data_IF_631605439722
#
_entry.id   IF_631605439722
#
_cell.length_a   1.000
_cell.length_b   1.000
_cell.length_c   1.000
_cell.angle_alpha   90.00
_cell.angle_beta   90.00
_cell.angle_gamma   90.00
#
_symmetry.space_group_name_H-M   'P 1'
#
loop_
_entity.id
_entity.type
_entity.pdbx_description
1 polymer ?
#
# COMPACT_ATOMS: atom_id res chain seq x y z
N UNK A 1 0.75 37.27 -3.33
CA UNK A 1 1.12 35.77 -3.39
C UNK A 1 1.07 34.95 -1.84
N UNK A 2 0.06 34.92 -1.81
CA UNK A 2 -0.38 34.54 -0.20
C UNK A 2 -0.40 33.25 0.21
N UNK A 3 0.24 32.50 1.16
CA UNK A 3 0.29 31.51 1.93
C UNK A 3 -0.89 31.55 2.28
N UNK A 4 -1.37 29.98 1.45
CA UNK A 4 -2.88 28.77 1.65
C UNK A 4 -2.28 27.67 2.24
N UNK A 5 -1.17 27.94 3.36
CA UNK A 5 -1.16 26.75 3.91
C UNK A 5 -1.73 26.79 5.10
N UNK A 6 -3.15 25.63 4.78
CA UNK A 6 -3.50 24.73 5.05
C UNK A 6 -3.79 25.06 7.02
N UNK A 7 -4.56 25.33 7.69
CA UNK A 7 -5.13 25.19 9.17
C UNK A 7 -4.94 23.58 9.63
N UNK A 8 -3.63 23.41 10.13
CA UNK A 8 -3.27 21.97 11.05
C UNK A 8 -4.04 21.51 12.23
N UNK A 9 -5.17 20.93 11.92
CA UNK A 9 -6.15 20.53 12.93
C UNK A 9 -5.36 19.62 14.12
N UNK A 10 -5.12 19.59 14.35
CA UNK A 10 -3.64 18.70 15.43
C UNK A 10 -5.01 17.96 16.00
N UNK A 11 -5.24 16.87 15.41
CA UNK A 11 -6.44 15.58 16.00
C UNK A 11 -5.38 15.00 16.37
N UNK A 12 -4.77 15.07 17.99
CA UNK A 12 -3.84 14.18 18.85
C UNK A 12 -4.77 12.81 19.11
N UNK A 13 -4.34 11.81 18.04
CA UNK A 13 -4.95 10.39 18.73
C UNK A 13 -4.49 9.20 18.56
N UNK A 14 -3.85 9.45 19.58
CA UNK A 14 -3.31 8.15 20.16
C UNK A 14 -2.66 6.94 19.69
N UNK A 15 -1.21 7.05 18.91
CA UNK A 15 -0.34 6.11 19.65
C UNK A 15 1.35 7.15 19.37
N UNK A 16 1.74 7.27 20.39
CA UNK A 16 3.15 8.06 20.87
C UNK A 16 3.76 8.43 19.70
N UNK A 17 3.93 8.39 18.72
CA UNK A 17 4.97 8.56 17.59
C UNK A 17 4.09 8.55 16.10
N UNK A 18 3.53 9.00 16.14
CA UNK A 18 2.61 9.11 14.65
C UNK A 18 1.23 10.67 14.72
N UNK A 19 1.82 11.42 14.49
CA UNK A 19 0.77 12.57 13.57
C UNK A 19 -0.30 11.95 12.56
N UNK A 20 -1.80 12.14 12.84
CA UNK A 20 -2.41 12.48 11.59
C UNK A 20 -2.50 13.76 10.79
N UNK A 21 -2.28 13.49 9.49
CA UNK A 21 -2.40 14.71 8.73
C UNK A 21 -3.88 14.67 7.84
N UNK A 22 -4.43 15.50 7.70
CA UNK A 22 -5.85 15.23 6.54
C UNK A 22 -5.80 16.20 5.52
N UNK A 23 -5.71 15.70 4.47
CA UNK A 23 -5.86 16.85 3.07
C UNK A 23 -6.68 16.14 2.20
N UNK A 24 -7.87 17.20 2.34
CA UNK A 24 -9.49 16.52 1.49
C UNK A 24 -9.73 15.71 0.89
N UNK A 25 -9.52 14.70 1.07
CA UNK A 25 -9.88 12.87 1.14
C UNK A 25 -8.85 11.68 1.37
N UNK A 26 -7.70 11.90 1.50
CA UNK A 26 -6.83 11.30 2.21
C UNK A 26 -6.64 11.64 3.19
N UNK A 27 -6.59 10.32 4.08
CA UNK A 27 -5.82 10.41 5.62
C UNK A 27 -4.17 9.59 5.43
N UNK A 28 -3.38 10.79 5.68
CA UNK A 28 -2.10 10.43 5.78
C UNK A 28 -1.50 10.88 6.81
N UNK A 29 -0.44 9.69 6.84
CA UNK A 29 0.31 10.31 8.79
C UNK A 29 1.66 10.45 8.60
N UNK A 30 2.50 10.97 9.64
CA UNK A 30 3.53 11.73 9.47
C UNK A 30 4.46 10.83 10.70
N UNK A 31 5.77 10.80 10.48
CA UNK A 31 6.64 9.89 11.21
C UNK A 31 7.33 11.28 12.36
N UNK A 32 6.63 11.02 13.83
CA UNK A 32 7.58 12.19 14.47
C UNK A 32 8.64 12.51 14.70
N UNK A 33 9.56 11.19 14.41
CA UNK A 33 11.37 11.36 14.26
C UNK A 33 11.59 11.93 13.38
N UNK A 34 11.46 11.98 12.03
CA UNK A 34 11.72 12.71 10.63
C UNK A 34 10.49 13.37 9.93
N UNK A 35 9.73 13.50 10.30
CA UNK A 35 8.25 14.22 9.10
C UNK A 35 8.33 13.41 7.69
N UNK A 36 8.56 12.09 7.92
CA UNK A 36 8.15 11.13 6.48
C UNK A 36 6.89 10.94 6.91
N UNK A 37 6.09 10.73 5.44
CA UNK A 37 4.48 10.99 5.02
C UNK A 37 4.10 9.85 4.63
N UNK A 38 3.02 9.19 5.25
CA UNK A 38 2.38 7.94 3.84
C UNK A 38 1.23 7.51 5.12
N UNK A 39 0.69 6.68 4.00
CA UNK A 39 -0.45 5.83 4.72
C UNK A 39 0.33 5.11 6.20
N UNK A 40 -0.89 5.25 7.03
CA UNK A 40 -0.64 4.76 8.31
C UNK A 40 0.14 3.83 8.49
N UNK A 41 -0.02 2.63 8.31
CA UNK A 41 0.73 1.14 8.03
C UNK A 41 1.96 1.23 7.16
N UNK A 42 2.38 2.21 6.47
CA UNK A 42 3.61 2.65 6.36
C UNK A 42 4.64 3.26 7.21
N UNK A 43 4.15 4.58 7.87
CA UNK A 43 4.59 4.91 9.11
C UNK A 43 5.11 4.62 9.98
N UNK A 44 3.75 3.48 10.15
CA UNK A 44 4.30 2.61 11.30
C UNK A 44 5.34 1.80 11.49
N UNK A 45 5.12 0.98 9.81
CA UNK A 45 6.51 0.50 9.70
C UNK A 45 8.09 0.77 9.71
N UNK A 46 7.92 1.78 9.09
CA UNK A 46 8.69 3.50 8.85
C UNK A 46 9.44 3.71 10.44
N UNK A 47 8.23 3.94 11.67
CA UNK A 47 8.92 4.25 12.72
C UNK A 47 9.95 2.90 13.68
N UNK A 48 10.16 1.75 13.38
CA UNK A 48 10.88 0.14 13.46
C UNK A 48 12.27 0.72 12.90
N UNK A 49 12.72 1.67 12.04
CA UNK A 49 14.05 1.66 11.82
C UNK A 49 14.61 3.05 12.88
N UNK A 50 13.79 3.65 13.47
CA UNK A 50 13.82 4.50 14.66
C UNK A 50 14.11 4.06 16.00
N UNK A 51 13.43 2.91 16.34
CA UNK A 51 12.99 2.78 17.95
C UNK A 51 13.10 1.18 17.58
N UNK A 52 13.86 0.38 16.69
CA UNK A 52 13.58 -0.98 17.10
C UNK A 52 12.81 -1.79 17.33
N UNK A 53 12.11 -1.39 17.92
CA UNK A 53 10.57 -2.08 18.15
C UNK A 53 10.00 -2.75 17.30
N UNK A 54 9.03 -3.22 17.85
CA UNK A 54 8.16 -4.32 16.85
C UNK A 54 6.50 -3.39 17.49
N UNK A 55 5.73 -3.32 16.47
CA UNK A 55 4.60 -2.74 16.50
C UNK A 55 3.58 -4.05 16.73
N UNK A 56 2.98 -4.46 17.80
CA UNK A 56 1.82 -5.14 18.82
C UNK A 56 0.68 -6.26 17.35
N UNK A 57 0.77 -5.41 16.14
CA UNK A 57 -0.19 -6.09 15.12
C UNK A 57 1.44 -5.71 13.52
N UNK A 58 1.38 -7.69 13.83
CA UNK A 58 1.77 -7.79 12.37
C UNK A 58 1.82 -7.21 11.03
N UNK A 59 3.13 -6.37 10.64
CA UNK A 59 2.95 -5.52 9.37
C UNK A 59 3.36 -6.02 8.02
N UNK A 60 2.55 -5.72 6.96
CA UNK A 60 3.01 -6.52 6.08
C UNK A 60 3.42 -5.66 5.10
N UNK A 61 4.84 -5.81 4.55
CA UNK A 61 5.62 -4.54 3.60
C UNK A 61 6.60 -5.96 2.67
N UNK A 62 6.69 -5.26 2.08
CA UNK A 62 7.50 -6.02 0.63
C UNK A 62 9.31 -5.96 1.05
N UNK A 63 10.23 -6.78 1.37
CA UNK A 63 11.52 -6.65 1.66
C UNK A 63 11.71 -5.58 0.84
N UNK A 64 11.86 -6.52 -0.47
CA UNK A 64 12.34 -6.03 -1.99
C UNK A 64 12.26 -4.67 -2.88
N UNK A 65 11.01 -4.12 -2.34
CA UNK A 65 10.87 -2.63 -2.47
C UNK A 65 10.57 -1.38 -1.87
N UNK A 66 10.36 -2.20 -0.20
CA UNK A 66 10.29 -1.53 0.57
C UNK A 66 8.50 -0.91 1.10
N UNK A 67 7.31 -1.62 -0.32
CA UNK A 67 6.00 -0.87 0.03
C UNK A 67 5.79 -1.83 0.76
N UNK A 68 4.65 -0.80 1.46
CA UNK A 68 3.28 -1.70 2.41
C UNK A 68 2.64 -1.72 2.36
N UNK A 69 1.79 -2.71 2.91
CA UNK A 69 0.17 -3.09 2.40
C UNK A 69 -0.45 -3.31 3.59
N UNK A 70 -1.79 -3.61 3.60
CA UNK A 70 -2.52 -3.38 4.28
C UNK A 70 -2.57 -4.27 4.87
N UNK A 71 -2.92 -5.89 4.17
CA UNK A 71 -3.32 -7.53 4.80
C UNK A 71 -1.94 -8.02 3.74
N UNK A 72 -1.64 -9.56 4.82
CA UNK A 72 -0.96 -10.03 4.25
C UNK A 72 -1.27 -10.94 2.77
N UNK A 73 -2.27 -10.93 2.35
CA UNK A 73 -3.05 -11.54 1.28
C UNK A 73 -2.38 -10.75 0.00
N UNK A 74 -2.72 -9.27 0.16
CA UNK A 74 -2.17 -8.17 -0.32
C UNK A 74 -0.73 -8.12 -1.05
N UNK A 75 0.28 -8.65 0.08
CA UNK A 75 1.69 -8.27 0.13
C UNK A 75 1.95 -9.78 -0.85
N UNK A 76 1.72 -10.66 -0.58
CA UNK A 76 1.58 -12.21 -0.90
C UNK A 76 1.28 -11.80 -2.76
N UNK A 77 -0.16 -11.43 -2.88
CA UNK A 77 -0.31 -10.79 -4.56
C UNK A 77 1.04 -10.04 -5.02
N UNK A 78 1.33 -9.00 -4.00
CA UNK A 78 2.54 -8.18 -4.47
C UNK A 78 3.92 -8.78 -5.23
N UNK A 79 4.13 -9.77 -4.27
CA UNK A 79 4.91 -10.94 -4.70
C UNK A 79 5.45 -11.13 -6.25
N UNK A 80 4.23 -11.62 -6.77
CA UNK A 80 3.92 -11.85 -7.93
C UNK A 80 4.50 -11.10 -8.97
N UNK A 81 4.63 -9.82 -8.38
CA UNK A 81 4.98 -8.75 -9.14
C UNK A 81 6.85 -8.98 -9.51
N UNK A 82 7.34 -9.10 -8.51
CA UNK A 82 9.09 -9.81 -8.55
C UNK A 82 9.07 -10.67 -8.62
N UNK A 83 8.27 -11.95 -8.66
CA UNK A 83 8.59 -13.23 -9.21
C UNK A 83 8.19 -13.37 -10.56
N UNK A 84 7.44 -12.52 -11.45
CA UNK A 84 7.02 -12.31 -12.61
C UNK A 84 5.86 -14.32 -12.70
N UNK A 85 5.81 -14.75 -11.78
CA UNK A 85 4.57 -16.29 -11.99
C UNK A 85 3.66 -15.69 -12.46
N UNK A 86 3.54 -16.03 -13.64
CA UNK A 86 1.99 -16.62 -14.54
C UNK A 86 1.53 -17.46 -14.18
N UNK A 87 0.59 -17.97 -13.10
CA UNK A 87 -0.23 -19.39 -13.44
C UNK A 87 -1.33 -19.65 -13.58
N UNK A 88 -1.76 -18.76 -14.45
CA UNK A 88 -3.11 -19.05 -15.05
C UNK A 88 -3.24 -18.58 -16.45
N UNK A 89 -3.86 -19.43 -17.40
CA UNK A 89 -3.89 -18.88 -18.25
C UNK A 89 -5.15 -18.82 -19.02
N UNK A 90 -5.36 -17.90 -20.00
CA UNK A 90 -6.88 -17.25 -20.71
C UNK A 90 -6.73 -18.85 -21.61
N UNK A 91 -7.91 -19.09 -21.51
CA UNK A 91 -8.50 -20.34 -22.39
C UNK A 91 -8.80 -19.99 -23.75
N UNK A 92 -8.71 -18.90 -24.13
CA UNK A 92 -9.04 -18.19 -25.32
C UNK A 92 -7.92 -18.15 -26.44
N UNK A 93 -6.96 -17.28 -25.44
CA UNK A 93 -5.44 -17.02 -26.36
C UNK A 93 -3.93 -17.70 -25.75
N UNK A 94 -4.67 -18.61 -24.70
CA UNK A 94 -3.00 -18.97 -24.41
C UNK A 94 -2.25 -18.25 -23.17
N UNK A 95 -3.07 -16.90 -23.39
CA UNK A 95 -2.02 -15.56 -22.26
C UNK A 95 -1.72 -16.23 -20.84
N UNK A 96 -0.46 -16.20 -20.42
CA UNK A 96 -0.57 -16.52 -19.14
C UNK A 96 -0.39 -15.01 -18.29
N UNK A 97 -0.95 -15.18 -17.05
CA UNK A 97 -1.90 -14.18 -16.02
C UNK A 97 -1.02 -14.54 -14.83
N UNK A 98 -0.58 -13.12 -14.49
CA UNK A 98 -0.29 -14.22 -12.25
C UNK A 98 -1.78 -14.13 -12.11
N UNK A 99 -2.77 -13.88 -11.62
CA UNK A 99 -3.91 -13.30 -11.69
C UNK A 99 -5.43 -13.83 -11.78
N UNK A 100 -6.09 -14.94 -10.96
CA UNK A 100 -7.60 -15.47 -11.48
C UNK A 100 -8.25 -13.99 -11.73
N UNK A 101 -8.78 -12.98 -10.99
CA UNK A 101 -9.13 -11.80 -11.21
C UNK A 101 -8.86 -10.80 -12.75
N UNK A 102 -7.40 -11.25 -12.64
CA UNK A 102 -7.02 -10.32 -14.00
C UNK A 102 -7.45 -11.27 -14.94
N UNK A 103 -7.53 -12.51 -14.91
CA UNK A 103 -7.98 -13.36 -16.15
C UNK A 103 -9.10 -13.45 -16.61
N UNK A 104 -10.39 -13.16 -15.61
CA UNK A 104 -11.62 -12.87 -15.79
C UNK A 104 -11.62 -11.40 -16.42
N UNK A 105 -10.98 -10.17 -16.36
CA UNK A 105 -11.08 -9.07 -16.77
C UNK A 105 -10.37 -9.23 -18.14
N UNK A 106 -9.41 -9.85 -18.62
CA UNK A 106 -8.70 -10.54 -19.94
C UNK A 106 -10.01 -10.97 -21.07
N UNK A 107 -10.71 -12.07 -20.53
CA UNK A 107 -11.30 -12.82 -20.84
C UNK A 107 -12.55 -11.65 -21.48
N UNK A 108 -13.13 -11.04 -20.18
CA UNK A 108 -14.43 -10.32 -21.38
C UNK A 108 -14.13 -9.05 -21.98
N UNK A 109 -12.58 -8.91 -22.61
CA UNK A 109 -11.65 -8.01 -23.40
C UNK A 109 -11.59 -9.18 -24.53
N UNK A 110 -11.87 -10.53 -24.97
CA UNK A 110 -12.21 -10.65 -26.20
C UNK A 110 -13.51 -10.87 -26.29
N UNK A 111 -14.48 -11.00 -25.61
CA UNK A 111 -16.32 -10.64 -25.73
C UNK A 111 -16.57 -9.42 -26.06
N UNK A 112 -15.59 -8.06 -26.21
CA UNK A 112 -15.78 -6.78 -26.28
C UNK A 112 -15.96 -6.47 -27.99
N UNK A 113 -15.70 -7.64 -28.62
CA UNK A 113 -15.64 -7.53 -30.50
C UNK A 113 -17.27 -7.56 -30.70
N UNK A 114 -17.73 -6.60 -30.57
CA UNK A 114 -19.22 -6.98 -30.49
C UNK A 114 -19.61 -5.19 -31.29
#
# INVERSE_FOLDING_TARGET
MEDHFLRAHVNKVRYEWVVQVVCHSQSIYACDYCGKRGRWNCVKAHIRTHTGEKPFNLFFYCKTCGRCFADASTLRRHHLVHSGEKKHSCPICGRRIARKDNVKTHIKRHGINC
#
